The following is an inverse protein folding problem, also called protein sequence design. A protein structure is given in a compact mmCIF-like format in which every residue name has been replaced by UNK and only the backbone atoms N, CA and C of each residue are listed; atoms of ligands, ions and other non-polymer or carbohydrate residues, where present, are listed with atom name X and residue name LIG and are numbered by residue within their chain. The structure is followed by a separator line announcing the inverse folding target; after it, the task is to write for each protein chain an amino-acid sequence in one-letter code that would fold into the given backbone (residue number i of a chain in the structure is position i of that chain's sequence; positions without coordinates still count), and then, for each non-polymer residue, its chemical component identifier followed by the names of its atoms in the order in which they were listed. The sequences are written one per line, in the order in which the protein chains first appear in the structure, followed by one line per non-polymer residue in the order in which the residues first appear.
data_IF_112233840752
#
_entry.id   IF_112233840752
#
_cell.length_a   1.000
_cell.length_b   1.000
_cell.length_c   1.000
_cell.angle_alpha   90.00
_cell.angle_beta   90.00
_cell.angle_gamma   90.00
#
_symmetry.space_group_name_H-M   'P 1'
#
loop_
_entity.id
_entity.type
_entity.pdbx_description
1 polymer ?
#
# COMPACT_ATOMS: atom_id res chain seq x y z
N UNK A 1 9.25 -8.29 8.67
CA UNK A 1 8.17 -8.39 7.94
C UNK A 1 7.01 -9.29 8.55
N UNK A 2 7.33 -10.15 8.92
CA UNK A 2 7.09 -11.22 10.18
C UNK A 2 5.69 -11.19 10.64
N UNK A 3 6.56 -9.67 11.81
CA UNK A 3 5.50 -9.18 12.26
C UNK A 3 4.40 -8.58 11.85
N UNK A 4 4.26 -8.12 10.77
CA UNK A 4 3.12 -7.30 10.15
C UNK A 4 2.92 -7.24 9.20
N UNK A 5 2.76 -8.46 8.12
CA UNK A 5 2.61 -8.87 7.18
C UNK A 5 1.79 -10.32 7.50
N UNK A 6 0.49 -10.81 6.98
CA UNK A 6 -0.42 -9.37 6.23
C UNK A 6 -0.83 -8.75 6.92
N UNK A 7 -0.87 -7.49 6.34
CA UNK A 7 -0.92 -6.62 7.30
C UNK A 7 -1.33 -4.99 6.31
N UNK A 8 -1.27 -3.47 7.66
CA UNK A 8 -0.92 -2.23 7.10
C UNK A 8 0.24 -1.60 7.05
N UNK A 9 1.53 -2.76 6.57
CA UNK A 9 2.67 -2.31 6.69
C UNK A 9 3.18 -1.90 5.08
N UNK A 10 3.91 -1.08 4.42
CA UNK A 10 4.36 -0.62 3.31
C UNK A 10 5.52 -0.55 3.97
N UNK A 11 6.52 -1.79 2.79
CA UNK A 11 8.04 -1.11 3.25
C UNK A 11 8.95 -1.26 1.91
N UNK A 12 9.62 -0.54 1.60
CA UNK A 12 10.61 0.28 0.34
C UNK A 12 11.41 -0.56 0.58
N UNK A 13 11.82 -0.97 -0.62
CA UNK A 13 13.07 -1.72 -0.63
C UNK A 13 13.78 -0.99 -2.36
N UNK A 14 15.36 -1.38 -2.30
CA UNK A 14 15.41 -1.10 -3.80
C UNK A 14 15.26 -1.90 -4.91
N UNK A 15 14.81 -1.71 -6.06
CA UNK A 15 14.10 -2.43 -7.08
C UNK A 15 15.10 -3.36 -8.11
N UNK A 16 14.80 -4.45 -8.31
CA UNK A 16 15.27 -5.41 -8.97
C UNK A 16 14.92 -4.44 -10.95
N UNK A 17 16.29 -4.55 -11.28
CA UNK A 17 16.01 -3.73 -12.88
C UNK A 17 14.99 -4.40 -13.84
N UNK A 18 14.90 -5.78 -13.15
CA UNK A 18 13.67 -5.58 -13.84
C UNK A 18 12.32 -4.66 -13.76
N UNK A 19 12.25 -4.08 -12.71
CA UNK A 19 11.06 -3.32 -12.60
C UNK A 19 10.68 -2.33 -13.38
N UNK A 20 9.92 -2.01 -14.06
CA UNK A 20 9.38 -0.58 -14.61
C UNK A 20 9.91 0.58 -14.24
N UNK A 21 10.15 1.30 -14.69
CA UNK A 21 10.74 2.90 -14.03
C UNK A 21 9.70 3.53 -13.78
N UNK A 22 8.14 3.39 -14.29
CA UNK A 22 7.03 4.13 -14.54
C UNK A 22 6.37 3.34 -12.72
N UNK A 23 7.34 2.36 -12.16
CA UNK A 23 6.81 1.87 -11.11
C UNK A 23 7.28 2.54 -9.80
N UNK A 24 8.33 2.81 -10.01
CA UNK A 24 9.53 3.48 -8.96
C UNK A 24 9.58 4.68 -9.37
N UNK A 25 8.68 5.44 -10.21
CA UNK A 25 9.11 6.88 -10.40
C UNK A 25 10.63 7.10 -10.86
N UNK A 26 11.53 6.52 -11.43
CA UNK A 26 12.67 6.52 -11.66
C UNK A 26 13.98 6.83 -10.34
N UNK A 27 13.14 6.46 -9.15
CA UNK A 27 13.67 6.14 -7.59
C UNK A 27 15.24 5.44 -7.48
N UNK A 28 14.77 4.47 -8.57
CA UNK A 28 15.03 3.02 -8.19
C UNK A 28 14.54 2.01 -6.88
N UNK A 29 13.48 2.58 -6.08
CA UNK A 29 12.81 2.19 -5.03
C UNK A 29 11.40 1.67 -5.28
N UNK A 30 11.38 0.81 -4.49
CA UNK A 30 9.84 -0.19 -4.97
C UNK A 30 9.27 -0.39 -3.37
N UNK A 31 7.88 0.10 -3.38
CA UNK A 31 7.12 -0.34 -2.06
C UNK A 31 5.81 -1.37 -2.15
N UNK A 32 6.15 -2.29 -1.41
CA UNK A 32 5.81 -3.66 -1.82
C UNK A 32 4.85 -3.65 -0.27
N UNK A 33 3.59 -4.33 -0.26
CA UNK A 33 2.79 -4.65 1.17
C UNK A 33 2.06 -6.34 0.81
N UNK A 34 1.94 -6.67 1.65
CA UNK A 34 1.42 -7.86 2.07
C UNK A 34 0.08 -7.67 2.37
N UNK A 35 -1.41 -7.33 1.70
CA UNK A 35 -2.85 -6.88 2.40
C UNK A 35 -3.19 -7.94 3.68
N UNK A 36 -3.53 -7.81 4.52
CA UNK A 36 -5.06 -8.34 5.60
C UNK A 36 -5.51 -8.18 5.11
N UNK A 37 -6.03 -7.58 3.86
CA UNK A 37 -7.64 -8.18 3.62
C UNK A 37 -7.73 -9.27 2.15
N UNK A 38 -8.91 -10.47 2.78
CA UNK A 38 -8.36 -11.42 2.15
C UNK A 38 -8.93 -11.41 1.05
N UNK A 39 -10.12 -10.39 0.53
CA UNK A 39 -10.36 -10.69 -1.16
C UNK A 39 -9.30 -9.79 -1.72
N UNK A 40 -8.49 -8.98 -1.21
CA UNK A 40 -7.25 -8.41 -1.81
C UNK A 40 -6.08 -9.35 -2.39
N UNK A 41 -6.15 -10.05 -1.78
CA UNK A 41 -5.09 -10.94 -1.56
C UNK A 41 -5.64 -12.18 -2.55
N UNK A 42 -6.40 -12.49 -2.43
CA UNK A 42 -7.35 -13.83 -3.86
C UNK A 42 -7.70 -13.03 -4.84
N UNK A 43 -7.65 -11.88 -5.21
CA UNK A 43 -7.60 -10.79 -6.49
C UNK A 43 -6.24 -11.00 -6.73
N UNK A 44 -5.03 -10.54 -5.74
CA UNK A 44 -3.99 -10.70 -6.34
C UNK A 44 -3.21 -12.36 -6.61
N UNK A 45 -4.22 -12.75 -6.26
CA UNK A 45 -3.29 -14.49 -6.67
C UNK A 45 -4.16 -14.67 -7.95
N UNK A 46 -5.45 -14.48 -8.29
CA UNK A 46 -6.25 -14.72 -9.22
C UNK A 46 -5.43 -14.65 -10.72
N UNK A 47 -4.63 -13.00 -10.47
CA UNK A 47 -3.95 -11.99 -11.80
C UNK A 47 -2.70 -12.94 -12.08
N UNK A 48 -2.35 -13.91 -11.31
CA UNK A 48 -0.77 -15.11 -10.74
C UNK A 48 0.34 -13.92 -11.37
N UNK A 49 0.32 -12.41 -10.97
CA UNK A 49 0.84 -11.18 -10.92
C UNK A 49 1.20 -10.10 -9.86
N UNK A 50 2.24 -9.38 -9.58
CA UNK A 50 1.85 -8.58 -8.79
C UNK A 50 0.89 -7.16 -9.08
N UNK A 51 0.15 -6.57 -8.10
CA UNK A 51 -0.75 -5.75 -8.84
C UNK A 51 0.06 -4.57 -7.90
N UNK A 52 0.13 -3.25 -8.77
CA UNK A 52 0.27 -1.95 -8.27
C UNK A 52 -1.30 -1.55 -8.04
N UNK A 53 -1.23 -0.89 -7.31
CA UNK A 53 -2.49 0.15 -6.29
C UNK A 53 -1.99 1.41 -5.85
N UNK A 54 -3.00 2.55 -5.87
CA UNK A 54 -3.01 3.62 -5.44
C UNK A 54 -4.30 3.46 -4.54
N UNK A 55 -4.47 4.52 -3.64
CA UNK A 55 -6.01 5.05 -3.25
C UNK A 55 -6.79 5.39 -4.44
N UNK A 56 -7.83 4.84 -4.26
CA UNK A 56 -9.14 4.53 -5.39
C UNK A 56 -9.64 5.91 -5.35
N UNK A 57 -9.09 7.29 -5.94
CA UNK A 57 -10.13 8.35 -5.81
C UNK A 57 -9.04 8.99 -6.95
N UNK A 58 -9.66 10.07 -6.90
CA UNK A 58 -9.23 11.37 -7.86
C UNK A 58 -7.75 12.04 -7.25
N UNK A 59 -6.60 12.38 -8.33
CA UNK A 59 -5.72 12.80 -7.50
C UNK A 59 -5.81 14.10 -6.84
N UNK A 60 -5.92 14.31 -5.38
CA UNK A 60 -5.71 15.46 -4.83
C UNK A 60 -7.18 15.72 -4.19
N UNK A 61 -8.24 14.72 -4.33
CA UNK A 61 -9.46 14.40 -3.70
C UNK A 61 -9.55 13.68 -1.97
N UNK A 62 -10.29 13.76 -1.44
CA UNK A 62 -10.51 12.63 -0.62
C UNK A 62 -10.49 11.19 -1.06
N UNK A 63 -9.89 10.66 0.13
CA UNK A 63 -9.85 9.24 -0.10
C UNK A 63 -11.35 8.42 0.19
N UNK A 64 -11.23 7.63 -0.99
CA UNK A 64 -12.47 6.76 -0.68
C UNK A 64 -12.68 5.49 0.14
N UNK A 65 -13.62 5.27 1.11
CA UNK A 65 -13.67 4.32 1.89
C UNK A 65 -14.77 3.12 1.79
N UNK A 66 -15.71 3.14 0.35
CA UNK A 66 -16.32 2.58 0.38
C UNK A 66 -17.07 2.30 -1.44
N UNK A 67 -17.56 1.50 -1.97
CA UNK A 67 -17.70 1.37 -3.14
C UNK A 67 -18.39 2.63 -4.08
N UNK A 68 -19.28 3.03 -3.27
CA UNK A 68 -20.29 4.20 -3.68
C UNK A 68 -19.50 5.77 -3.77
N UNK A 69 -18.76 5.49 -2.75
CA UNK A 69 -17.76 6.83 -2.66
C UNK A 69 -16.49 6.61 -4.12
N UNK A 70 -16.66 5.25 -4.44
CA UNK A 70 -15.26 5.19 -5.69
C UNK A 70 -16.05 5.23 -7.00
N UNK A 71 -17.63 4.72 -6.96
CA UNK A 71 -18.65 5.14 -7.94
C UNK A 71 -18.72 6.31 -8.33
N UNK A 72 -19.17 7.43 -7.14
CA UNK A 72 -19.33 8.59 -7.58
C UNK A 72 -17.94 9.50 -8.10
N UNK A 73 -16.80 8.89 -7.88
CA UNK A 73 -15.50 10.10 -8.37
C UNK A 73 -14.70 9.35 -9.40
N UNK A 74 -14.87 7.99 -9.78
CA UNK A 74 -14.03 7.78 -10.74
C UNK A 74 -14.99 6.63 -11.37
N UNK A 75 -15.90 6.21 -11.06
CA UNK A 75 -16.72 5.04 -11.69
C UNK A 75 -17.22 5.09 -13.40
N UNK A 76 -16.85 6.18 -13.94
CA UNK A 76 -17.03 6.03 -15.49
C UNK A 76 -15.41 6.21 -16.20
N UNK A 77 -14.76 6.34 -15.29
CA UNK A 77 -12.80 6.03 -15.57
C UNK A 77 -12.43 4.77 -15.44
N UNK A 78 -13.21 3.72 -15.03
CA UNK A 78 -12.93 2.46 -14.34
C UNK A 78 -13.65 1.50 -14.78
N UNK A 79 -13.10 0.01 -14.99
CA UNK A 79 -13.75 -0.99 -16.06
C UNK A 79 -14.80 -1.94 -14.92
N UNK A 80 -13.85 -1.86 -13.50
CA UNK A 80 -14.88 -2.44 -12.39
C UNK A 80 -14.47 -2.14 -11.04
N UNK A 81 -15.52 -2.12 -10.21
CA UNK A 81 -15.58 -2.15 -9.28
C UNK A 81 -15.53 -2.96 -8.22
N UNK A 82 -14.96 -3.29 -6.99
CA UNK A 82 -15.37 -4.72 -6.38
C UNK A 82 -15.53 -4.39 -5.11
N UNK A 83 -17.20 -4.24 -4.41
CA UNK A 83 -17.66 -4.16 -3.15
C UNK A 83 -17.06 -5.18 -2.11
N UNK A 84 -16.12 -4.58 -1.25
CA UNK A 84 -15.80 -5.60 0.18
C UNK A 84 -16.03 -4.53 1.15
N UNK A 85 -17.56 -3.89 1.48
CA UNK A 85 -17.36 -3.26 2.66
C UNK A 85 -16.74 -1.61 2.87
N UNK A 86 -17.52 -0.98 3.99
CA UNK A 86 -16.37 -0.21 4.48
C UNK A 86 -15.13 -0.32 4.91
N UNK A 87 -13.74 0.27 4.57
CA UNK A 87 -12.67 0.52 4.92
C UNK A 87 -12.58 0.88 6.88
N UNK A 88 -12.18 -0.12 7.39
CA UNK A 88 -12.31 -0.53 9.29
C UNK A 88 -11.44 0.54 9.64
N UNK A 89 -10.28 1.56 8.67
CA UNK A 89 -9.53 2.05 9.18
C UNK A 89 -9.38 3.75 8.65
N UNK A 90 -9.23 4.79 9.02
CA UNK A 90 -9.19 6.00 8.21
C UNK A 90 -7.50 6.25 8.13
N UNK A 91 -7.30 5.58 8.53
CA UNK A 91 -5.32 6.12 8.51
C UNK A 91 -5.22 5.15 7.62
N UNK A 92 -4.20 5.27 6.49
CA UNK A 92 -3.23 4.51 5.10
C UNK A 92 -2.35 3.87 5.98
N UNK A 93 -1.44 2.65 5.10
CA UNK A 93 -0.99 1.96 5.51
C UNK A 93 0.53 2.76 6.38
N UNK A 94 1.14 2.67 7.31
CA UNK A 94 2.58 2.46 7.58
C UNK A 94 3.60 2.81 6.32
N UNK A 95 4.45 3.31 6.38
CA UNK A 95 5.67 3.17 5.26
C UNK A 95 6.80 3.37 5.92
N UNK A 96 7.65 2.24 5.61
CA UNK A 96 9.09 2.06 6.19
C UNK A 96 10.04 1.91 5.02
N UNK A 97 10.98 2.99 4.67
CA UNK A 97 12.07 2.51 3.78
C UNK A 97 13.61 2.19 4.33
N UNK A 98 13.59 0.95 3.87
CA UNK A 98 14.72 -0.56 4.55
C UNK A 98 15.75 -0.38 3.46
N UNK A 99 15.63 0.63 3.05
CA UNK A 99 17.17 0.71 1.54
C UNK A 99 17.85 1.31 2.00
N UNK A 100 17.62 2.09 3.51
CA UNK A 100 18.52 2.93 4.22
C UNK A 100 18.99 2.09 5.60
N UNK A 101 19.86 2.94 6.24
CA UNK A 101 20.18 1.80 7.23
C UNK A 101 20.97 3.23 8.50
N UNK A 102 19.96 3.69 9.37
CA UNK A 102 18.97 3.21 9.96
C UNK A 102 17.87 2.60 8.92
N UNK A 103 16.60 2.09 8.95
CA UNK A 103 15.75 2.43 8.45
C UNK A 103 14.71 3.45 8.12
N UNK A 104 13.76 4.52 8.11
CA UNK A 104 13.06 5.41 7.87
C UNK A 104 11.72 5.55 8.01
N UNK A 105 10.82 6.27 8.89
CA UNK A 105 9.64 5.83 8.50
C UNK A 105 9.11 7.28 7.15
N UNK A 106 9.04 6.81 6.00
CA UNK A 106 8.17 8.10 5.22
C UNK A 106 6.96 8.46 5.37
N UNK A 107 5.80 7.50 5.90
CA UNK A 107 4.79 7.80 5.87
C UNK A 107 3.99 7.35 7.16
N UNK A 108 4.33 8.07 8.15
CA UNK A 108 3.24 7.72 9.69
C UNK A 108 2.00 6.91 9.43
N UNK A 109 1.16 5.98 9.75
CA UNK A 109 0.07 5.61 9.21
C UNK A 109 -0.29 4.24 10.60
N UNK A 110 -1.03 3.06 10.11
CA UNK A 110 -1.77 2.26 11.25
C UNK A 110 -0.98 1.80 12.19
N UNK A 111 0.14 1.49 11.75
CA UNK A 111 1.43 1.02 12.91
C UNK A 111 2.80 2.11 13.06
N UNK A 112 1.91 2.78 15.01
CA UNK A 112 3.03 3.61 15.55
C UNK A 112 4.21 3.21 15.02
N UNK A 113 5.37 4.78 15.25
CA UNK A 113 6.76 4.75 15.49
C UNK A 113 7.23 3.58 16.56
N UNK A 114 6.49 3.76 17.49
CA UNK A 114 6.56 3.13 18.91
C UNK A 114 6.51 1.72 18.64
N UNK A 115 5.71 1.17 18.10
CA UNK A 115 5.38 -0.25 17.43
C UNK A 115 6.43 -0.59 17.08
N UNK A 116 6.74 0.06 15.73
CA UNK A 116 8.24 -0.60 14.89
C UNK A 116 9.29 -0.48 15.31
N UNK A 117 10.07 0.47 16.65
CA UNK A 117 11.33 0.29 16.98
C UNK A 117 11.16 -0.91 18.04
N UNK A 118 10.44 -0.99 18.19
CA UNK A 118 10.12 -2.68 18.73
C UNK A 118 10.84 -3.83 18.14
N UNK A 119 10.79 -3.60 17.00
CA UNK A 119 11.43 -4.78 16.34
C UNK A 119 12.83 -4.24 15.59
N UNK A 120 12.89 -2.96 15.26
CA UNK A 120 14.02 -2.54 14.25
C UNK A 120 14.44 -1.18 14.92
N UNK A 121 15.64 -0.60 14.17
CA UNK A 121 15.71 0.43 14.65
C UNK A 121 15.88 1.64 13.79
N UNK A 122 15.17 2.71 14.41
CA UNK A 122 14.95 3.87 12.97
C UNK A 122 15.70 4.74 13.54
N UNK A 123 15.90 5.00 12.21
CA UNK A 123 16.36 7.14 12.03
C UNK A 123 15.30 8.05 12.81
#
# INVERSE_FOLDING_TARGET
MDAFWPGPLTIVFESADSVSPLLTANTGKIGIRLSSHNAARKIAKATRKPLTATSANLSGASECMDADQVIQQIGDKIDAVVDLEKTSSLLASTIIDASCEPAEILRPGVISREIIQKYIHLK
#
